data_IF_324187512620
#
_entry.id   IF_324187512620
#
_cell.length_a   1.000
_cell.length_b   1.000
_cell.length_c   1.000
_cell.angle_alpha   90.00
_cell.angle_beta   90.00
_cell.angle_gamma   90.00
#
_symmetry.space_group_name_H-M   'P 1'
#
loop_
_entity.id
_entity.type
_entity.pdbx_description
1 polymer ?
#
# COMPACT_ATOMS: atom_id res chain seq x y z
N UNK A 1 -9.00 -10.77 -9.66
CA UNK A 1 -7.93 -10.24 -9.95
C UNK A 1 -7.69 -9.52 -9.03
N UNK A 2 -6.38 -9.49 -8.10
CA UNK A 2 -6.52 -8.04 -7.27
C UNK A 2 -5.30 -6.97 -8.11
N UNK A 3 -5.74 -5.99 -7.57
CA UNK A 3 -5.67 -4.78 -8.12
C UNK A 3 -4.62 -3.72 -7.01
N UNK A 4 -3.43 -4.10 -6.61
CA UNK A 4 -2.60 -3.39 -5.60
C UNK A 4 -1.98 -1.75 -5.96
N UNK A 5 -2.58 -0.66 -4.62
CA UNK A 5 -2.67 0.38 -5.38
C UNK A 5 -1.01 1.36 -3.94
N UNK A 6 -0.30 1.34 -5.02
CA UNK A 6 0.82 2.04 -3.50
C UNK A 6 0.97 3.83 -3.75
N UNK A 7 0.67 4.30 -2.67
CA UNK A 7 0.99 6.07 -3.08
C UNK A 7 2.39 6.77 -2.88
N UNK A 8 2.48 7.34 -3.26
CA UNK A 8 3.67 8.37 -3.24
C UNK A 8 4.09 9.59 -2.19
N UNK A 9 5.23 9.65 -1.58
CA UNK A 9 5.06 11.07 -1.08
C UNK A 9 4.36 12.35 -1.32
N UNK A 10 4.17 12.95 -0.49
CA UNK A 10 3.50 12.50 0.99
C UNK A 10 2.31 12.51 1.10
N UNK A 11 1.67 11.52 0.68
CA UNK A 11 0.50 10.68 0.22
C UNK A 11 0.51 9.56 1.31
N UNK A 12 -1.28 8.92 1.33
CA UNK A 12 -2.05 8.37 1.86
C UNK A 12 -2.73 6.95 0.90
N UNK A 13 -2.75 6.37 1.38
CA UNK A 13 -3.94 5.41 1.07
C UNK A 13 -5.29 5.95 0.06
N UNK A 14 -5.39 7.21 0.79
CA UNK A 14 -6.79 8.04 0.27
C UNK A 14 -6.88 9.09 -1.18
N UNK A 15 -5.26 8.65 -1.67
CA UNK A 15 -5.37 8.96 -2.86
C UNK A 15 -5.78 8.32 -4.02
N UNK A 16 -6.06 7.36 -3.79
CA UNK A 16 -6.54 6.03 -4.72
C UNK A 16 -7.85 6.00 -4.12
N UNK A 17 -8.51 6.59 -3.81
CA UNK A 17 -10.54 6.47 -3.32
C UNK A 17 -10.73 6.63 -4.56
N UNK A 18 -10.77 7.39 -5.08
CA UNK A 18 -11.32 6.80 -7.06
C UNK A 18 -11.34 6.40 -7.56
N UNK A 19 -10.40 5.58 -8.04
CA UNK A 19 -9.02 4.28 -8.44
C UNK A 19 -10.29 3.09 -7.75
N UNK A 20 -9.94 3.11 -6.86
CA UNK A 20 -10.68 2.30 -5.88
C UNK A 20 -11.87 2.04 -6.02
N UNK A 21 -12.64 2.86 -5.96
CA UNK A 21 -14.67 2.76 -6.48
C UNK A 21 -14.21 2.40 -7.80
N UNK A 22 -13.85 3.00 -8.90
CA UNK A 22 -13.77 2.47 -10.17
C UNK A 22 -13.89 0.81 -10.50
N UNK A 23 -12.78 0.42 -10.32
CA UNK A 23 -11.86 -0.72 -10.15
C UNK A 23 -12.80 -1.50 -9.58
N UNK A 24 -13.32 -1.59 -8.47
CA UNK A 24 -14.18 -2.29 -7.23
C UNK A 24 -15.65 -2.47 -8.36
N UNK A 25 -16.36 -1.42 -9.00
CA UNK A 25 -17.33 -1.55 -10.02
C UNK A 25 -17.20 -2.43 -10.54
N UNK A 26 -15.63 -2.79 -11.23
CA UNK A 26 -15.37 -3.32 -12.65
C UNK A 26 -15.32 -5.01 -12.04
N UNK A 27 -15.40 -5.35 -10.95
CA UNK A 27 -15.28 -6.40 -10.27
C UNK A 27 -13.48 -6.59 -9.35
N UNK A 28 -12.59 -6.04 -9.71
CA UNK A 28 -11.60 -6.23 -9.12
C UNK A 28 -11.49 -6.04 -7.70
N UNK A 29 -10.32 -7.15 -6.93
CA UNK A 29 -10.20 -6.72 -5.42
C UNK A 29 -9.31 -5.80 -5.68
N UNK A 30 -9.55 -3.99 -5.22
CA UNK A 30 -8.42 -3.39 -5.11
C UNK A 30 -8.21 -3.27 -3.64
N UNK A 31 -7.31 -3.03 -3.76
CA UNK A 31 -6.14 -3.15 -1.80
C UNK A 31 -5.17 -1.89 -2.42
N UNK A 32 -5.24 -0.60 -1.40
CA UNK A 32 -4.85 0.02 -0.95
C UNK A 32 -4.29 0.00 0.35
N UNK A 33 -3.36 -0.19 0.95
CA UNK A 33 -2.36 0.23 1.93
C UNK A 33 -2.01 1.69 2.21
N UNK A 34 -1.53 1.71 3.11
CA UNK A 34 -0.67 3.01 3.69
C UNK A 34 0.25 1.99 3.70
N UNK A 35 1.88 3.04 3.53
CA UNK A 35 3.12 2.46 3.05
C UNK A 35 3.84 2.79 4.65
N UNK A 36 5.09 2.04 5.00
CA UNK A 36 5.34 2.24 6.04
C UNK A 36 5.98 3.21 6.63
N UNK A 37 5.61 3.93 7.32
CA UNK A 37 5.67 5.40 7.98
C UNK A 37 4.92 6.48 7.80
N UNK A 38 3.42 5.93 7.19
CA UNK A 38 2.24 6.43 6.56
C UNK A 38 0.75 5.89 7.56
N UNK A 39 0.06 7.47 7.62
CA UNK A 39 -1.30 7.00 8.09
C UNK A 39 -1.56 5.89 9.64
N UNK A 40 -1.91 4.52 9.16
CA UNK A 40 -2.18 3.69 9.84
C UNK A 40 -1.35 2.48 10.12
N UNK A 41 -0.04 2.95 9.12
CA UNK A 41 0.98 1.94 9.63
C UNK A 41 1.95 2.53 10.51
N UNK A 42 2.98 1.35 11.27
CA UNK A 42 3.81 1.56 12.04
C UNK A 42 4.94 2.86 11.27
N UNK A 43 5.54 3.72 11.59
CA UNK A 43 6.46 4.48 11.69
C UNK A 43 7.70 4.34 12.55
N UNK A 44 8.39 3.42 11.93
CA UNK A 44 10.06 3.23 12.78
C UNK A 44 11.01 4.51 12.76
N UNK A 45 11.41 4.82 13.81
CA UNK A 45 12.04 5.78 14.15
C UNK A 45 13.90 5.57 13.43
N UNK A 46 14.26 4.82 13.05
CA UNK A 46 15.38 4.76 12.28
C UNK A 46 15.30 4.69 11.38
N UNK A 47 15.69 5.78 10.51
CA UNK A 47 16.16 6.12 9.33
C UNK A 47 16.47 4.69 8.35
N UNK A 48 17.45 3.86 8.47
CA UNK A 48 17.46 2.47 8.00
C UNK A 48 16.38 1.86 7.90
N UNK A 49 15.37 1.89 8.27
CA UNK A 49 14.22 1.20 8.54
C UNK A 49 12.95 1.48 7.24
N UNK A 50 13.68 2.62 6.18
CA UNK A 50 13.12 2.78 5.48
C UNK A 50 13.90 2.74 3.75
N UNK A 51 14.71 1.63 3.90
CA UNK A 51 14.94 1.09 2.53
C UNK A 51 14.52 0.71 1.55
N UNK A 52 14.64 0.93 0.40
CA UNK A 52 13.61 0.23 -0.54
C UNK A 52 13.69 -1.40 -0.69
N UNK A 53 14.27 -2.16 0.46
CA UNK A 53 14.05 -3.32 0.35
C UNK A 53 13.67 -3.82 1.38
N UNK A 54 13.20 -2.67 3.05
CA UNK A 54 12.40 -2.88 3.92
C UNK A 54 10.95 -2.50 2.99
N UNK A 55 10.58 -1.54 2.09
CA UNK A 55 9.48 -1.11 1.78
C UNK A 55 8.57 -2.51 0.33
N UNK A 56 10.06 -3.07 -0.48
CA UNK A 56 9.53 -4.39 -1.46
C UNK A 56 9.20 -5.70 -0.39
N UNK A 57 9.94 -5.42 0.83
CA UNK A 57 9.49 -6.45 1.60
C UNK A 57 8.21 -6.87 2.48
N UNK A 58 7.98 -5.50 2.83
CA UNK A 58 6.56 -4.98 3.26
C UNK A 58 5.40 -5.12 2.16
N UNK A 59 5.51 -4.83 0.84
CA UNK A 59 4.93 -4.81 -0.28
C UNK A 59 4.27 -6.53 -0.52
N UNK A 60 5.68 -7.47 -1.01
CA UNK A 60 5.60 -8.84 -0.91
C UNK A 60 4.38 -9.82 -0.19
N UNK A 61 5.45 -9.13 1.24
CA UNK A 61 4.50 -9.78 2.54
C UNK A 61 2.99 -9.69 2.69
N UNK A 62 2.43 -8.40 1.80
CA UNK A 62 1.05 -7.91 2.07
C UNK A 62 0.91 -8.81 0.88
N UNK A 63 1.38 -9.28 -0.34
CA UNK A 63 0.77 -9.83 -1.25
C UNK A 63 0.59 -11.66 -1.52
N UNK A 64 1.75 -11.78 -0.54
CA UNK A 64 1.70 -13.39 -0.08
C UNK A 64 0.03 -13.31 1.44
N UNK A 65 -0.51 -12.04 1.62
CA UNK A 65 -0.85 -12.41 2.54
C UNK A 65 -2.59 -12.19 2.08
N UNK A 66 -2.97 -12.03 0.57
CA UNK A 66 -4.03 -11.98 0.35
C UNK A 66 -4.56 -13.17 -0.55
N UNK A 67 -3.77 -14.01 -0.81
CA UNK A 67 -4.14 -15.38 -1.29
C UNK A 67 -5.53 -16.11 -0.02
#
# INVERSE_FOLDING_TARGET
PVVLFLHGFPELWYSWRHQIAALSSLGYRAVAPDLRGYGDTDAPDSISSYTIFHLVGDVVALIDSLD
#
